data_IF_066962504158
#
_entry.id   IF_066962504158
#
_cell.length_a   1.000
_cell.length_b   1.000
_cell.length_c   1.000
_cell.angle_alpha   90.00
_cell.angle_beta   90.00
_cell.angle_gamma   90.00
#
_symmetry.space_group_name_H-M   'P 1'
#
loop_
_entity.id
_entity.type
_entity.pdbx_description
1 polymer ?
#
# COMPACT_ATOMS: atom_id res chain seq x y z
N UNK A 1 -12.26 13.28 -18.71
CA UNK A 1 -12.76 11.82 -18.80
C UNK A 1 -12.88 10.84 -17.54
N UNK A 2 -13.86 10.75 -17.23
CA UNK A 2 -13.84 9.93 -15.54
C UNK A 2 -13.33 8.79 -15.84
N UNK A 3 -11.94 8.38 -15.40
CA UNK A 3 -11.64 6.79 -15.00
C UNK A 3 -12.34 6.47 -14.10
N UNK A 4 -13.78 5.54 -14.74
CA UNK A 4 -14.34 4.43 -13.31
C UNK A 4 -14.10 3.47 -13.64
N UNK A 5 -12.81 3.55 -12.51
CA UNK A 5 -12.01 2.14 -12.08
C UNK A 5 -12.77 1.30 -11.72
N UNK A 6 -13.52 0.00 -11.99
CA UNK A 6 -14.29 -0.97 -11.48
C UNK A 6 -13.96 -0.99 -10.00
N UNK A 7 -14.95 -1.54 -9.34
CA UNK A 7 -15.07 -1.94 -7.72
C UNK A 7 -13.52 -2.67 -7.30
N UNK A 8 -12.97 -2.59 -6.73
CA UNK A 8 -12.01 -3.67 -5.98
C UNK A 8 -12.52 -5.05 -5.58
N UNK A 9 -12.91 -5.99 -6.55
CA UNK A 9 -13.15 -7.28 -5.80
C UNK A 9 -12.16 -7.97 -5.25
N UNK A 10 -12.00 -8.56 -4.25
CA UNK A 10 -11.45 -9.85 -3.50
C UNK A 10 -10.26 -10.40 -4.24
N UNK A 11 -10.75 -10.72 -5.71
CA UNK A 11 -10.21 -11.76 -6.64
C UNK A 11 -9.25 -10.85 -7.80
N UNK A 12 -9.15 -9.74 -7.63
CA UNK A 12 -8.39 -8.73 -8.38
C UNK A 12 -7.50 -8.05 -7.30
N UNK A 13 -8.27 -7.63 -6.38
CA UNK A 13 -6.93 -7.65 -4.99
C UNK A 13 -5.88 -8.51 -5.05
N UNK A 14 -6.20 -9.56 -4.54
CA UNK A 14 -5.39 -10.56 -4.60
C UNK A 14 -4.55 -10.96 -6.27
N UNK A 15 -5.18 -11.00 -7.16
CA UNK A 15 -4.43 -11.15 -8.78
C UNK A 15 -3.51 -9.89 -8.79
N UNK A 16 -3.65 -8.75 -8.52
CA UNK A 16 -2.77 -7.50 -8.54
C UNK A 16 -1.75 -7.39 -7.56
N UNK A 17 -2.20 -8.47 -6.33
CA UNK A 17 -1.21 -8.46 -5.17
C UNK A 17 -0.18 -9.25 -5.17
N UNK A 18 0.10 -10.27 -6.47
CA UNK A 18 1.31 -11.05 -6.64
C UNK A 18 2.48 -10.22 -6.84
N UNK A 19 2.76 -9.34 -6.51
CA UNK A 19 4.32 -8.17 -6.99
C UNK A 19 4.84 -8.74 -5.31
N UNK A 20 5.88 -8.39 -5.24
CA UNK A 20 7.02 -8.43 -3.84
C UNK A 20 6.29 -8.44 -2.98
N UNK A 21 6.78 -9.03 -1.80
CA UNK A 21 6.27 -8.65 -0.85
C UNK A 21 7.04 -7.89 0.49
N UNK A 22 8.07 -7.42 -0.07
CA UNK A 22 8.69 -6.32 0.82
C UNK A 22 9.21 -5.01 -0.34
N UNK A 23 8.35 -4.14 -0.21
CA UNK A 23 8.44 -2.84 -0.54
C UNK A 23 8.83 -1.46 -0.28
N UNK A 24 9.90 -1.12 -0.92
CA UNK A 24 11.04 -0.57 -0.29
C UNK A 24 10.04 1.00 -1.18
N UNK A 25 10.23 1.88 -0.65
CA UNK A 25 10.03 3.54 -0.75
C UNK A 25 8.16 3.81 -0.66
N UNK A 26 8.07 5.04 -0.92
CA UNK A 26 6.62 5.76 -0.82
C UNK A 26 5.94 4.79 -2.26
N UNK A 27 6.69 5.08 -3.33
CA UNK A 27 6.03 4.90 -4.87
C UNK A 27 6.21 3.39 -5.02
N UNK A 28 6.53 2.01 -4.50
CA UNK A 28 6.79 1.15 -4.08
C UNK A 28 5.64 0.51 -3.44
N UNK A 29 5.31 1.17 -2.02
CA UNK A 29 3.72 1.18 -1.40
C UNK A 29 2.81 1.44 -2.03
N UNK A 30 2.81 2.81 -2.67
CA UNK A 30 1.25 3.40 -3.29
C UNK A 30 1.06 2.90 -4.40
N UNK A 31 2.49 2.40 -5.49
CA UNK A 31 1.54 1.39 -6.53
C UNK A 31 0.40 0.21 -6.19
N UNK A 32 1.61 -0.79 -5.24
CA UNK A 32 1.31 -1.53 -4.55
C UNK A 32 -0.69 -2.12 -4.04
N UNK A 33 -0.85 -0.45 -3.63
CA UNK A 33 -2.09 -0.37 -3.01
C UNK A 33 -2.70 0.63 -3.48
N UNK A 34 -2.45 1.05 -4.98
CA UNK A 34 -3.30 1.73 -5.92
C UNK A 34 -3.65 3.30 -5.63
N UNK A 35 -2.94 4.00 -4.81
CA UNK A 35 -2.82 5.36 -4.16
C UNK A 35 -1.58 6.16 -4.73
N UNK A 36 -1.67 7.73 -4.41
CA UNK A 36 -0.96 8.65 -4.48
C UNK A 36 0.08 8.02 -3.55
N UNK A 37 1.27 8.92 -4.20
CA UNK A 37 2.96 8.92 -2.97
C UNK A 37 2.47 9.80 -2.14
N UNK A 38 1.44 10.92 -2.19
CA UNK A 38 1.38 11.88 -1.14
C UNK A 38 0.52 11.04 -0.23
N UNK A 39 -0.36 9.82 -0.89
CA UNK A 39 -1.74 9.71 0.36
C UNK A 39 -1.15 8.37 0.68
N UNK A 40 -0.02 7.72 0.36
CA UNK A 40 1.01 6.77 1.19
C UNK A 40 1.49 7.73 1.75
N UNK A 41 2.21 8.82 1.75
CA UNK A 41 3.25 9.05 2.91
C UNK A 41 2.25 9.37 4.16
N UNK A 42 1.05 9.64 3.88
CA UNK A 42 -0.04 10.28 4.90
C UNK A 42 -0.34 8.82 5.65
N UNK A 43 -0.42 8.24 5.39
CA UNK A 43 -0.86 6.79 5.85
C UNK A 43 0.09 6.22 6.83
N UNK A 44 1.46 6.77 6.30
CA UNK A 44 2.60 6.55 6.93
C UNK A 44 3.04 7.23 8.15
N UNK A 45 2.07 7.85 8.42
CA UNK A 45 2.12 8.99 9.66
C UNK A 45 0.69 8.54 10.59
N UNK A 46 0.14 7.69 10.12
CA UNK A 46 -0.55 6.71 11.26
C UNK A 46 0.17 5.75 12.12
N UNK A 47 -0.48 5.66 13.50
CA UNK A 47 0.31 5.08 14.38
C UNK A 47 0.18 3.52 14.48
N UNK A 48 -0.85 3.15 13.31
CA UNK A 48 -1.37 1.97 13.46
C UNK A 48 -1.16 1.31 11.76
N UNK A 49 -0.81 2.50 11.27
CA UNK A 49 -0.46 1.29 9.49
C UNK A 49 0.91 1.02 9.69
N UNK A 50 0.59 -0.20 9.17
CA UNK A 50 2.58 -1.12 8.90
C UNK A 50 3.41 -0.63 7.77
N UNK A 51 3.08 0.78 7.72
CA UNK A 51 4.51 1.43 7.02
C UNK A 51 5.51 2.13 8.10
N UNK A 52 6.88 1.23 7.77
CA UNK A 52 7.48 1.77 8.69
C UNK A 52 9.04 2.18 8.12
N UNK A 53 9.87 2.80 9.22
CA UNK A 53 10.95 3.51 9.00
C UNK A 53 12.48 3.05 9.32
N UNK A 54 12.39 1.81 8.77
CA UNK A 54 13.60 0.99 9.60
C UNK A 54 14.71 1.46 10.31
N UNK A 55 15.58 2.95 8.46
CA UNK A 55 16.59 3.44 8.81
C UNK A 55 16.63 4.68 8.94
N UNK A 56 14.88 5.20 9.56
CA UNK A 56 14.88 6.72 9.77
C UNK A 56 14.85 7.33 8.56
N UNK A 57 15.48 6.87 6.99
CA UNK A 57 15.51 7.32 5.84
C UNK A 57 14.26 6.96 4.58
N UNK A 58 14.39 5.89 4.45
CA UNK A 58 13.55 4.84 3.57
C UNK A 58 12.14 3.74 4.15
N UNK A 59 11.04 4.92 3.62
CA UNK A 59 9.52 3.51 4.09
C UNK A 59 9.99 2.49 3.21
N UNK A 60 9.29 1.64 3.92
CA UNK A 60 9.21 0.46 4.25
C UNK A 60 7.68 -0.39 4.79
N UNK A 61 6.77 -1.53 3.67
CA UNK A 61 6.63 -2.31 4.11
C UNK A 61 6.17 -4.07 3.48
N UNK A 62 5.61 -4.49 4.58
CA UNK A 62 5.35 -6.05 3.96
C UNK A 62 3.99 -5.69 3.50
N UNK A 63 3.99 -6.56 2.12
CA UNK A 63 3.02 -6.35 1.52
C UNK A 63 1.42 -6.88 2.14
N UNK A 64 1.78 -8.63 2.65
CA UNK A 64 0.79 -8.87 3.45
C UNK A 64 0.05 -8.30 4.51
N UNK A 65 1.16 -7.67 5.25
CA UNK A 65 0.75 -6.72 6.37
C UNK A 65 -0.39 -5.60 5.70
N UNK A 66 0.18 -4.76 5.20
CA UNK A 66 -0.70 -3.46 4.36
C UNK A 66 -1.99 -3.87 4.25
N UNK A 67 -1.69 -5.21 3.33
CA UNK A 67 -3.44 -5.85 2.77
C UNK A 67 -3.98 -6.11 4.15
N UNK A 68 -3.64 -6.40 5.17
CA UNK A 68 -4.85 -7.23 6.39
C UNK A 68 -4.77 -5.87 6.77
N UNK A 69 -3.80 -4.93 6.79
CA UNK A 69 -4.18 -3.17 7.74
C UNK A 69 -5.42 -2.99 6.57
N UNK A 70 -5.18 -3.01 5.20
CA UNK A 70 -6.15 -2.28 4.20
C UNK A 70 -7.65 -3.24 4.89
N UNK A 71 -7.98 -4.33 4.54
CA UNK A 71 -9.26 -5.07 4.90
C UNK A 71 -9.59 -4.89 6.10
N UNK A 72 -8.91 -4.28 7.25
CA UNK A 72 -9.39 -3.85 8.39
C UNK A 72 -10.12 -2.46 8.75
N UNK A 73 -10.10 -1.77 7.70
CA UNK A 73 -10.19 -0.28 7.95
C UNK A 73 -11.61 0.19 7.04
#
# INVERSE_FOLDING_TARGET
MSQQNPPLDRWRFDAITTGPEKLWGLSAIATAIGVSVDKARRLARLPDCPIYRPDGQRYFALRSELNAWLKRK
#
